data_IF_851135355464
#
_entry.id   IF_851135355464
#
_cell.length_a   1.000
_cell.length_b   1.000
_cell.length_c   1.000
_cell.angle_alpha   90.00
_cell.angle_beta   90.00
_cell.angle_gamma   90.00
#
_symmetry.space_group_name_H-M   'P 1'
#
loop_
_entity.id
_entity.type
_entity.pdbx_description
1 polymer ?
#
# COMPACT_ATOMS: atom_id res chain seq x y z
N UNK A 1 -21.33 8.87 -5.14
CA UNK A 1 -20.88 7.78 -4.59
C UNK A 1 -19.86 8.26 -4.26
N UNK A 2 -19.20 8.09 -2.77
CA UNK A 2 -17.86 8.70 -2.31
C UNK A 2 -16.57 7.42 -3.12
N UNK A 3 -15.51 8.31 -4.13
CA UNK A 3 -14.36 7.39 -4.38
C UNK A 3 -13.66 7.13 -3.08
N UNK A 4 -13.65 5.96 -3.22
CA UNK A 4 -12.38 5.11 -2.14
C UNK A 4 -10.81 5.85 -2.91
N UNK A 5 -10.47 6.30 -4.00
CA UNK A 5 -9.20 6.71 -4.33
C UNK A 5 -9.52 8.50 -4.05
N UNK A 6 -8.27 9.02 -3.41
CA UNK A 6 -7.88 9.77 -4.14
C UNK A 6 -8.14 11.06 -4.90
N UNK A 7 -8.51 12.29 -4.49
CA UNK A 7 -9.25 12.86 -6.55
C UNK A 7 -7.72 13.54 -6.72
N UNK A 8 -6.34 13.36 -6.18
CA UNK A 8 -4.69 13.29 -6.39
C UNK A 8 -4.01 12.31 -6.93
N UNK A 9 -5.54 10.98 -6.88
CA UNK A 9 -4.83 10.14 -7.64
C UNK A 9 -3.44 9.36 -7.44
N UNK A 10 -2.74 9.52 -6.41
CA UNK A 10 -1.52 9.06 -6.51
C UNK A 10 -1.81 7.23 -6.04
N UNK A 11 -1.03 6.21 -6.90
CA UNK A 11 -1.41 4.76 -6.28
C UNK A 11 0.28 4.23 -7.03
N UNK A 12 0.53 3.27 -6.24
CA UNK A 12 1.55 2.56 -6.51
C UNK A 12 1.11 1.34 -7.12
N UNK A 13 1.86 0.21 -7.71
CA UNK A 13 1.38 -1.20 -8.32
C UNK A 13 2.66 -2.36 -7.99
N UNK A 14 2.01 -3.04 -7.60
CA UNK A 14 3.22 -3.88 -7.20
C UNK A 14 2.72 -5.37 -7.98
N UNK A 15 3.99 -5.92 -8.99
CA UNK A 15 3.83 -6.69 -9.57
C UNK A 15 3.70 -8.14 -8.35
N UNK A 16 2.55 -8.77 -8.60
CA UNK A 16 2.22 -10.13 -8.15
C UNK A 16 1.15 -11.30 -8.80
N UNK A 17 1.42 -12.56 -8.56
CA UNK A 17 0.66 -13.28 -9.00
C UNK A 17 -0.93 -14.12 -8.56
N UNK A 18 -1.86 -13.51 -9.31
CA UNK A 18 -3.01 -14.33 -8.85
C UNK A 18 -3.38 -15.56 -8.83
N UNK A 19 -3.45 -16.13 -7.23
CA UNK A 19 -3.50 -17.49 -7.35
C UNK A 19 -5.30 -17.70 -7.66
N UNK A 20 -5.15 -19.31 -8.74
CA UNK A 20 -6.30 -19.24 -9.17
C UNK A 20 -6.10 -20.75 -10.17
N UNK A 21 -6.79 -20.85 -10.84
CA UNK A 21 -6.37 -22.33 -11.87
C UNK A 21 -6.61 -22.09 -13.10
N UNK A 22 -6.08 -21.48 -14.04
CA UNK A 22 -4.20 -21.17 -13.69
C UNK A 22 -4.23 -19.92 -13.11
N UNK A 23 -3.24 -20.23 -12.11
CA UNK A 23 -2.61 -18.47 -12.03
C UNK A 23 -2.24 -17.87 -12.84
N UNK A 24 -2.52 -16.33 -12.45
CA UNK A 24 -2.34 -15.46 -13.63
C UNK A 24 -1.12 -14.35 -13.54
N UNK A 25 -0.60 -13.61 -14.35
CA UNK A 25 0.66 -12.58 -13.23
C UNK A 25 -0.58 -11.39 -13.18
N UNK A 26 -0.51 -10.76 -12.44
CA UNK A 26 -1.08 -9.45 -11.85
C UNK A 26 -0.54 -8.64 -11.05
N UNK A 27 -0.98 -7.74 -10.18
CA UNK A 27 -0.86 -6.85 -9.71
C UNK A 27 -1.26 -6.53 -8.04
N UNK A 28 -1.18 -6.25 -6.62
CA UNK A 28 -1.53 -5.50 -6.51
C UNK A 28 -1.05 -3.96 -6.00
N UNK A 29 -2.30 -3.24 -6.23
CA UNK A 29 -2.01 -1.63 -5.73
C UNK A 29 -2.57 -1.04 -4.46
N UNK A 30 -1.45 -0.41 -4.43
CA UNK A 30 -1.47 0.90 -2.61
C UNK A 30 -1.54 2.14 -3.44
N UNK A 31 -2.98 2.60 -2.77
CA UNK A 31 -3.29 4.29 -3.10
C UNK A 31 -3.83 4.62 -1.39
N UNK A 32 -4.12 6.15 -1.47
CA UNK A 32 -5.16 6.46 -0.49
C UNK A 32 -6.05 7.31 -0.41
N UNK A 33 -6.78 7.62 0.24
CA UNK A 33 -8.18 8.97 0.26
C UNK A 33 -7.47 9.60 1.63
N UNK A 34 -6.86 10.77 1.18
CA UNK A 34 -6.54 11.58 1.95
C UNK A 34 -7.37 12.08 2.60
N UNK A 35 -8.39 13.00 1.70
CA UNK A 35 -9.62 13.54 2.47
C UNK A 35 -10.18 12.29 3.31
N UNK A 36 -10.40 11.62 2.92
CA UNK A 36 -11.19 10.32 3.99
C UNK A 36 -10.10 9.75 5.20
N UNK A 37 -8.72 9.66 5.02
CA UNK A 37 -7.93 9.06 6.21
C UNK A 37 -7.80 8.32 5.67
N UNK A 38 -8.08 6.87 4.32
CA UNK A 38 -7.69 5.70 4.45
C UNK A 38 -6.83 5.70 3.37
N UNK A 39 -5.90 4.21 3.75
CA UNK A 39 -4.76 3.68 2.59
C UNK A 39 -5.76 2.91 1.69
N UNK A 40 -5.60 2.24 0.75
CA UNK A 40 -6.45 1.31 -0.17
C UNK A 40 -5.86 0.29 -1.02
N UNK A 41 -6.22 -0.94 -0.44
CA UNK A 41 -5.22 -2.18 -0.99
C UNK A 41 -6.09 -2.78 -2.10
N UNK A 42 -5.99 -2.39 -3.71
CA UNK A 42 -6.49 -3.35 -4.59
C UNK A 42 -6.08 -4.46 -4.80
N UNK A 43 -6.79 -5.74 -5.55
CA UNK A 43 -6.00 -6.94 -6.19
C UNK A 43 -6.39 -6.97 -7.14
N UNK A 44 -5.68 -6.98 -8.13
CA UNK A 44 -6.49 -6.63 -9.67
C UNK A 44 -6.62 -8.21 -9.81
N UNK A 45 -7.64 -8.11 -11.22
CA UNK A 45 -8.39 -9.18 -11.98
C UNK A 45 -8.13 -9.12 -13.37
N UNK A 46 -7.99 -10.07 -14.43
CA UNK A 46 -8.08 -10.01 -15.60
C UNK A 46 -9.05 -9.79 -16.50
N UNK A 47 -10.23 -9.73 -15.67
CA UNK A 47 -11.53 -9.83 -16.23
C UNK A 47 -12.60 -9.34 -15.96
N UNK A 48 -12.43 -8.38 -13.85
CA UNK A 48 -12.94 -8.72 -12.89
C UNK A 48 -12.85 -7.13 -12.42
N UNK A 49 -13.73 -6.54 -11.63
CA UNK A 49 -13.34 -5.37 -10.76
C UNK A 49 -12.31 -6.24 -10.23
N UNK A 50 -11.52 -4.98 -10.06
CA UNK A 50 -10.68 -4.76 -8.76
C UNK A 50 -11.32 -5.68 -7.40
N UNK A 51 -10.60 -6.12 -6.30
CA UNK A 51 -11.01 -6.73 -5.07
C UNK A 51 -10.61 -5.34 -4.15
N UNK A 52 -11.31 -4.69 -3.24
CA UNK A 52 -10.87 -3.48 -2.43
C UNK A 52 -10.93 -3.84 -1.13
N UNK A 53 -9.58 -3.55 -0.43
CA UNK A 53 -9.63 -3.23 1.09
C UNK A 53 -9.39 -2.05 1.40
N UNK A 54 -9.38 -0.97 2.19
CA UNK A 54 -9.68 0.37 2.25
C UNK A 54 -9.16 0.31 3.76
N UNK A 55 -8.43 0.75 4.50
CA UNK A 55 -7.34 0.56 5.62
C UNK A 55 -7.38 1.92 6.33
N UNK A 56 -7.60 1.51 7.73
CA UNK A 56 -7.01 2.64 8.98
C UNK A 56 -5.86 2.53 8.92
N UNK A 57 -5.14 3.85 9.43
CA UNK A 57 -3.91 4.58 9.73
C UNK A 57 -3.54 3.26 10.45
N UNK A 58 -4.24 3.13 11.52
CA UNK A 58 -3.63 2.16 12.34
C UNK A 58 -3.34 0.77 11.70
N UNK A 59 -4.49 0.31 11.27
CA UNK A 59 -4.41 -1.22 10.51
C UNK A 59 -3.41 -1.03 9.43
N UNK A 60 -3.09 -0.32 8.98
CA UNK A 60 -2.03 0.24 7.30
C UNK A 60 -0.40 -0.36 8.48
N UNK A 61 -0.45 0.49 9.54
CA UNK A 61 1.04 0.10 10.05
C UNK A 61 1.28 -1.07 10.93
N UNK A 62 -0.07 -1.89 11.16
CA UNK A 62 0.11 -3.55 11.97
C UNK A 62 0.57 -4.18 10.42
N UNK A 63 0.26 -4.27 9.22
CA UNK A 63 0.59 -4.98 7.90
C UNK A 63 2.07 -4.31 7.32
N UNK A 64 2.16 -3.16 7.62
CA UNK A 64 3.51 -2.94 7.34
C UNK A 64 4.12 -4.17 8.16
N UNK A 65 4.45 -3.81 9.12
CA UNK A 65 5.11 -4.20 10.57
C UNK A 65 4.73 -6.07 10.05
N UNK A 66 3.61 -6.55 9.65
CA UNK A 66 3.43 -8.10 9.01
C UNK A 66 4.42 -7.93 8.36
N UNK A 67 4.90 -7.17 7.35
CA UNK A 67 5.64 -7.39 5.87
C UNK A 67 6.95 -7.17 6.22
N UNK A 68 7.69 -6.64 7.56
CA UNK A 68 8.78 -6.56 8.28
C UNK A 68 9.75 -8.09 7.39
N UNK A 69 10.72 -7.65 6.52
CA UNK A 69 12.19 -8.66 6.71
C UNK A 69 12.52 -9.46 7.91
N UNK A 70 12.55 -10.59 8.20
CA UNK A 70 12.73 -11.80 9.22
C UNK A 70 11.43 -11.77 10.38
N UNK A 71 10.76 -10.21 10.53
CA UNK A 71 10.02 -10.70 11.39
C UNK A 71 8.49 -10.91 10.53
N UNK A 72 8.05 -11.27 9.38
CA UNK A 72 6.91 -11.82 8.92
C UNK A 72 5.89 -12.46 9.48
N UNK A 73 4.46 -12.11 9.87
CA UNK A 73 3.95 -12.78 10.75
C UNK A 73 2.42 -12.96 9.82
N UNK A 74 1.35 -13.46 10.22
CA UNK A 74 -0.10 -13.26 9.74
C UNK A 74 -0.36 -12.22 10.04
N UNK A 75 -0.99 -11.76 9.51
CA UNK A 75 -2.36 -10.70 9.94
C UNK A 75 -3.11 -10.51 9.09
N UNK A 76 -4.36 -9.94 9.97
CA UNK A 76 -5.52 -10.03 9.01
C UNK A 76 -6.00 -8.71 10.04
N UNK A 77 -6.86 -7.52 9.00
CA UNK A 77 -7.11 -6.65 9.59
C UNK A 77 -8.11 -6.13 8.74
N UNK A 78 -9.77 -5.69 9.57
CA UNK A 78 -10.91 -5.06 8.86
C UNK A 78 -10.72 -3.92 7.68
N UNK A 79 -11.44 -4.26 6.57
CA UNK A 79 -11.68 -2.82 5.76
C UNK A 79 -12.69 -1.68 6.21
N UNK A 80 -12.85 -0.99 6.18
CA UNK A 80 -13.72 0.04 6.03
C UNK A 80 -13.96 1.14 5.34
N UNK A 81 -15.43 1.65 5.67
CA UNK A 81 -15.46 2.43 4.95
C UNK A 81 -16.98 1.83 3.70
N UNK A 82 -18.58 2.20 3.07
CA UNK A 82 -19.45 2.13 2.71
C UNK A 82 -19.18 0.94 1.59
N UNK A 83 -19.15 -0.15 1.96
CA UNK A 83 -19.77 -0.95 1.08
C UNK A 83 -18.24 -2.55 0.52
N UNK A 84 -17.62 -2.02 1.99
CA UNK A 84 -16.60 -2.68 2.36
C UNK A 84 -16.45 -3.42 4.19
N UNK A 85 -17.62 -2.86 4.52
CA UNK A 85 -17.80 -3.43 6.10
C UNK A 85 -17.84 -5.12 5.99
N UNK A 86 -17.99 -5.71 5.60
CA UNK A 86 -17.41 -7.54 5.59
C UNK A 86 -16.40 -7.98 5.30
N UNK A 87 -15.44 -6.85 4.61
CA UNK A 87 -13.92 -7.16 3.97
C UNK A 87 -13.13 -7.00 5.05
N UNK A 88 -11.95 -8.30 4.57
CA UNK A 88 -10.75 -8.25 5.09
C UNK A 88 -9.92 -8.07 4.58
N UNK A 89 -8.64 -7.81 4.84
CA UNK A 89 -7.28 -7.88 4.29
C UNK A 89 -6.60 -8.87 5.33
N UNK A 90 -5.78 -10.20 4.28
CA UNK A 90 -5.36 -10.96 5.17
C UNK A 90 -3.88 -11.13 4.44
N UNK A 91 -2.58 -10.60 4.98
CA UNK A 91 -1.50 -10.60 4.62
C UNK A 91 -0.93 -12.36 5.71
N UNK A 92 -0.72 -13.31 4.97
CA UNK A 92 0.19 -14.50 5.65
C UNK A 92 1.40 -14.29 4.99
N UNK A 93 2.32 -15.12 5.76
CA UNK A 93 3.58 -15.58 5.68
C UNK A 93 3.80 -17.02 5.36
N UNK A 94 3.67 -17.53 3.70
CA UNK A 94 3.42 -18.63 3.74
C UNK A 94 4.97 -19.51 3.43
N UNK A 95 6.18 -18.48 3.85
CA UNK A 95 7.57 -18.90 3.85
C UNK A 95 8.53 -18.56 2.95
N UNK A 96 9.93 -18.52 2.95
CA UNK A 96 10.73 -17.92 2.37
C UNK A 96 10.33 -17.20 0.44
N UNK A 97 9.58 -17.61 0.03
CA UNK A 97 9.61 -16.82 -1.15
C UNK A 97 8.46 -16.01 -1.21
N UNK A 98 7.55 -15.83 -0.94
CA UNK A 98 6.59 -14.87 -1.37
C UNK A 98 5.62 -14.60 0.17
N UNK A 99 4.75 -13.17 0.24
CA UNK A 99 3.88 -13.12 0.76
C UNK A 99 2.35 -13.35 0.05
N UNK A 100 1.51 -13.44 1.00
CA UNK A 100 0.04 -13.61 0.22
C UNK A 100 -0.82 -12.52 1.06
N UNK A 101 -1.25 -11.41 -0.12
CA UNK A 101 -2.29 -10.57 0.10
C UNK A 101 -3.10 -11.15 0.31
N UNK A 102 -4.73 -11.18 0.66
CA UNK A 102 -6.20 -12.19 0.44
C UNK A 102 -6.74 -10.86 0.68
N UNK A 103 -7.79 -10.50 0.08
CA UNK A 103 -9.19 -9.70 -0.26
C UNK A 103 -10.28 -10.73 0.28
N UNK A 104 -10.77 -11.04 1.84
CA UNK A 104 -11.81 -11.76 1.60
C UNK A 104 -12.87 -11.08 2.39
N UNK A 105 -14.42 -11.54 1.99
CA UNK A 105 -15.70 -11.50 3.26
C UNK A 105 -15.95 -12.27 4.03
N UNK A 106 -16.74 -12.29 4.61
CA UNK A 106 -17.46 -13.26 5.72
C UNK A 106 -17.85 -14.28 4.76
N UNK A 107 -18.32 -14.27 3.81
CA UNK A 107 -18.85 -15.25 3.28
C UNK A 107 -17.92 -16.35 2.19
N UNK A 108 -16.91 -15.68 1.45
CA UNK A 108 -15.88 -15.75 0.54
C UNK A 108 -14.42 -14.98 0.34
N UNK A 109 -13.41 -15.78 -0.11
CA UNK A 109 -12.22 -15.18 -0.58
C UNK A 109 -12.60 -14.31 -2.04
N UNK A 110 -12.30 -12.91 -1.84
CA UNK A 110 -12.80 -12.12 -3.06
C UNK A 110 -11.58 -12.32 -4.00
N UNK A 111 -10.28 -12.41 -3.22
CA UNK A 111 -9.23 -12.52 -4.04
C UNK A 111 -7.57 -12.98 -3.49
N UNK A 112 -6.93 -13.83 -4.29
CA UNK A 112 -5.82 -13.83 -3.54
C UNK A 112 -3.96 -13.62 -4.25
N UNK A 113 -3.24 -12.64 -3.66
CA UNK A 113 -2.29 -12.61 -4.07
C UNK A 113 -1.22 -12.82 -3.64
N UNK A 114 -0.28 -13.51 -4.53
CA UNK A 114 1.45 -14.25 -4.11
C UNK A 114 2.46 -12.66 -4.47
N UNK A 115 2.77 -12.05 -3.32
CA UNK A 115 3.92 -10.76 -4.26
C UNK A 115 5.40 -11.82 -3.46
N UNK A 116 6.10 -11.98 -4.40
CA UNK A 116 7.43 -12.28 -4.40
C UNK A 116 8.48 -11.78 -3.44
N UNK A 117 8.97 -12.11 -2.41
CA UNK A 117 9.98 -11.90 -1.08
C UNK A 117 10.99 -10.44 -2.57
N UNK A 118 11.36 -10.32 -3.29
CA UNK A 118 12.33 -9.47 -4.00
C UNK A 118 11.20 -8.49 -3.96
N UNK A 119 10.12 -8.01 -4.61
CA UNK A 119 9.05 -6.96 -4.51
C UNK A 119 8.16 -6.84 -2.80
N UNK A 120 8.39 -7.69 -1.79
CA UNK A 120 7.79 -7.25 -0.64
C UNK A 120 8.51 -5.62 0.08
N UNK A 121 9.90 -5.20 -0.44
CA UNK A 121 10.10 -4.17 -0.27
C UNK A 121 9.29 -3.02 -1.07
N UNK A 122 8.84 -3.18 -2.17
CA UNK A 122 7.96 -2.28 -2.63
C UNK A 122 6.87 -2.04 -2.50
N UNK A 123 6.03 -3.15 -1.75
CA UNK A 123 4.61 -3.01 -1.43
C UNK A 123 4.95 -2.20 -0.34
N UNK A 124 5.93 -2.97 0.66
CA UNK A 124 6.16 -2.16 2.36
C UNK A 124 6.69 -0.69 2.44
N UNK A 125 6.76 0.43 0.74
CA UNK A 125 7.38 1.32 0.55
C UNK A 125 6.05 1.67 -0.11
N UNK A 126 5.36 1.12 -0.78
CA UNK A 126 4.04 1.73 -0.88
C UNK A 126 2.82 1.95 -0.16
N UNK A 127 2.72 1.08 1.02
CA UNK A 127 2.06 0.94 2.29
C UNK A 127 2.26 2.25 2.99
N UNK A 128 3.95 2.57 3.33
CA UNK A 128 4.58 3.43 4.20
C UNK A 128 4.43 5.67 3.40
N UNK A 129 4.44 5.08 2.11
CA UNK A 129 4.22 6.05 1.21
C UNK A 129 2.75 6.80 1.46
N UNK A 130 2.09 5.83 1.31
CA UNK A 130 0.55 5.96 1.49
C UNK A 130 0.03 6.10 2.91
N UNK A 131 0.24 6.04 3.74
CA UNK A 131 0.33 6.03 5.61
C UNK A 131 1.00 7.55 5.69
N UNK A 132 2.05 7.67 5.06
CA UNK A 132 2.68 9.07 5.28
C UNK A 132 1.96 10.43 4.71
N UNK A 133 1.31 10.19 3.37
CA UNK A 133 0.57 10.95 2.61
C UNK A 133 -0.66 11.27 3.60
N UNK A 134 -1.19 9.79 3.98
CA UNK A 134 -2.67 10.43 4.73
C UNK A 134 -1.97 10.99 6.45
N UNK A 135 -1.44 10.76 6.55
CA UNK A 135 -0.81 11.51 8.16
C UNK A 135 -0.21 12.60 8.08
N UNK A 136 -0.34 13.14 7.11
CA UNK A 136 0.63 14.41 6.45
C UNK A 136 1.89 14.59 6.89
N UNK A 137 2.63 13.69 7.24
CA UNK A 137 4.17 13.18 7.71
C UNK A 137 4.91 13.57 6.73
N UNK A 138 4.30 13.74 5.31
CA UNK A 138 5.68 14.13 3.86
C UNK A 138 5.66 15.49 3.67
N UNK A 139 5.22 16.55 4.71
CA UNK A 139 5.26 17.67 4.18
C UNK A 139 6.73 18.36 5.52
N UNK A 140 7.21 17.64 5.81
CA UNK A 140 8.35 18.34 6.20
C UNK A 140 9.86 17.69 5.92
N UNK A 141 10.28 16.90 4.78
CA UNK A 141 11.60 16.80 4.56
C UNK A 141 11.74 17.27 2.68
N UNK A 142 11.27 18.25 2.08
CA UNK A 142 11.36 18.99 0.78
C UNK A 142 11.18 20.43 0.88
N UNK A 143 11.95 21.05 2.03
CA UNK A 143 12.70 22.67 1.53
C UNK A 143 14.16 22.54 2.26
N UNK A 144 14.69 21.93 1.76
CA UNK A 144 16.47 22.80 1.64
C UNK A 144 16.34 23.64 1.21
N UNK A 145 16.56 24.89 1.73
CA UNK A 145 16.85 26.16 0.99
C UNK A 145 18.61 26.06 0.41
N UNK A 146 18.09 25.44 -0.33
CA UNK A 146 20.13 25.88 -1.39
C UNK A 146 20.18 27.01 -1.73
N UNK A 147 20.32 28.45 -0.69
CA UNK A 147 20.34 29.65 -0.44
C UNK A 147 22.42 29.85 0.35
N UNK A 148 23.06 28.83 -0.90
CA UNK A 148 24.66 29.14 -0.50
C UNK A 148 26.01 28.98 -1.69
N UNK A 149 25.00 30.37 -2.59
CA UNK A 149 25.90 30.99 -3.55
C UNK A 149 25.82 32.32 -3.85
N UNK A 150 25.94 33.50 -2.84
CA UNK A 150 26.46 34.37 -3.11
C UNK A 150 27.13 35.25 -1.91
N UNK A 151 28.48 34.92 -1.52
CA UNK A 151 29.31 36.62 -0.87
C UNK A 151 30.05 35.97 -0.04
N UNK A 152 31.79 35.72 -1.31
CA UNK A 152 33.00 35.68 -1.11
C UNK A 152 34.05 36.14 -2.36
N UNK A 153 33.91 36.75 -2.79
CA UNK A 153 34.89 38.09 -3.59
C UNK A 153 35.31 39.10 -3.06
N UNK A 154 36.16 39.32 -2.50
CA UNK A 154 37.26 40.27 -2.22
C UNK A 154 38.08 40.19 -3.30
N UNK A 155 38.86 41.53 -3.69
CA UNK A 155 38.94 42.62 -3.20
C UNK A 155 40.33 43.35 -3.88
N UNK A 156 39.95 45.26 -3.67
CA UNK A 156 40.56 46.09 -4.48
C UNK A 156 42.06 45.93 -5.72
N UNK A 157 41.56 46.86 -6.33
CA UNK A 157 43.54 47.32 -6.81
C UNK A 157 43.90 48.21 -5.66
#
# INVERSE_FOLDING_TARGET
MRSFRDPAQWSEWVPAVLLGTPSRSMWVAVSCNRAQGHILVEGHHPARRPSLAALTTGATTEVINALRYRRRRDITVPAIGNGLEDRELLVADPGDESALVTIRNTQSILGRWSVHTHRLPELCWALKHAHGLVSGTESAAAIVPTDLAATIAGGAP
#
